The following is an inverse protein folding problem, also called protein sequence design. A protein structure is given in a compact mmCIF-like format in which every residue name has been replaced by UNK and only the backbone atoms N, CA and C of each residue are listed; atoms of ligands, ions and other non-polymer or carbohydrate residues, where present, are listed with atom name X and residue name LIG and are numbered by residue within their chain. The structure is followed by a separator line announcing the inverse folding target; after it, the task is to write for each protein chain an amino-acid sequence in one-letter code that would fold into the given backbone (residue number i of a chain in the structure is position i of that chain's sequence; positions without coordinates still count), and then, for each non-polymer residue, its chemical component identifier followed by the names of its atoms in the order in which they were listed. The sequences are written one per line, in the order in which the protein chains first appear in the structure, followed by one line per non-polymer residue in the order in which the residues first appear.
data_IF_832157119685
#
_entry.id   IF_832157119685
#
_cell.length_a   1.000
_cell.length_b   1.000
_cell.length_c   1.000
_cell.angle_alpha   90.00
_cell.angle_beta   90.00
_cell.angle_gamma   90.00
#
_symmetry.space_group_name_H-M   'P 1'
#
loop_
_entity.id
_entity.type
_entity.pdbx_description
1 polymer ?
#
# COMPACT_ATOMS: atom_id res chain seq x y z
N UNK A 1 -12.66 -13.54 51.70
CA UNK A 1 -12.21 -15.41 50.61
C UNK A 1 -12.48 -14.39 49.32
N UNK A 2 -11.10 -14.08 49.28
CA UNK A 2 -10.87 -13.31 47.53
C UNK A 2 -10.61 -14.49 46.65
N UNK A 3 -11.66 -14.46 46.10
CA UNK A 3 -11.93 -15.80 44.77
C UNK A 3 -10.88 -15.27 43.52
N UNK A 4 -9.53 -15.44 43.52
CA UNK A 4 -8.60 -14.99 42.78
C UNK A 4 -9.01 -16.23 41.24
N UNK A 5 -10.04 -15.72 40.37
CA UNK A 5 -10.02 -16.32 39.39
C UNK A 5 -8.99 -16.18 38.48
N UNK A 6 -7.88 -16.29 38.36
CA UNK A 6 -6.56 -16.61 37.01
C UNK A 6 -7.61 -17.54 35.69
N UNK A 7 -7.86 -16.36 35.22
CA UNK A 7 -8.10 -16.93 33.80
C UNK A 7 -6.43 -17.64 33.14
N UNK A 8 -6.57 -18.84 33.43
CA UNK A 8 -5.23 -19.79 32.87
C UNK A 8 -5.59 -19.16 31.76
N UNK A 9 -4.56 -18.27 30.76
CA UNK A 9 -4.64 -18.29 29.70
C UNK A 9 -3.70 -19.68 28.68
N UNK A 10 -4.74 -20.51 28.72
CA UNK A 10 -4.33 -21.62 27.56
C UNK A 10 -3.34 -21.17 26.70
N UNK A 11 -2.18 -21.08 26.35
CA UNK A 11 -1.40 -20.93 25.48
C UNK A 11 -0.84 -22.24 24.97
N UNK A 12 -2.44 -22.70 24.08
CA UNK A 12 -2.50 -23.87 23.69
C UNK A 12 -1.63 -23.28 22.02
N UNK A 13 -0.67 -23.64 21.94
CA UNK A 13 0.34 -23.52 20.68
C UNK A 13 -0.73 -23.54 18.75
N UNK A 14 -2.05 -24.01 19.18
CA UNK A 14 -2.74 -24.30 18.27
C UNK A 14 -3.93 -23.62 18.43
N UNK A 15 -3.88 -22.02 18.57
CA UNK A 15 -4.69 -21.10 18.00
C UNK A 15 -3.98 -19.93 17.35
N UNK A 16 -4.55 -20.24 16.00
CA UNK A 16 -4.18 -19.60 14.78
C UNK A 16 -4.79 -18.58 14.89
N UNK A 17 -5.49 -17.69 15.66
CA UNK A 17 -5.86 -16.47 16.25
C UNK A 17 -5.31 -15.21 17.05
N UNK A 18 -4.48 -16.08 17.93
CA UNK A 18 -3.74 -15.88 18.63
C UNK A 18 -2.53 -14.98 18.07
N UNK A 19 -1.80 -13.48 18.17
CA UNK A 19 -0.22 -12.75 18.27
C UNK A 19 0.29 -13.75 18.42
N UNK A 20 0.61 -14.42 18.97
CA UNK A 20 1.53 -15.73 19.10
C UNK A 20 1.61 -16.93 19.00
N UNK A 21 0.68 -17.01 18.57
CA UNK A 21 0.41 -18.70 17.66
C UNK A 21 1.11 -19.06 16.80
N UNK A 22 1.29 -20.53 16.94
CA UNK A 22 2.02 -21.00 15.74
C UNK A 22 0.96 -21.53 14.82
N UNK A 23 0.88 -21.50 13.58
CA UNK A 23 -0.10 -21.78 12.63
C UNK A 23 1.39 -22.94 11.48
N UNK A 24 0.41 -24.13 11.49
CA UNK A 24 1.26 -25.04 10.58
C UNK A 24 1.34 -24.54 9.42
N UNK A 25 2.37 -24.77 8.96
CA UNK A 25 3.03 -23.69 7.41
C UNK A 25 1.77 -24.59 6.44
N UNK A 26 0.69 -25.73 5.96
CA UNK A 26 0.07 -25.59 4.89
C UNK A 26 -0.67 -24.87 5.70
N UNK A 27 -1.44 -24.31 6.40
CA UNK A 27 -2.57 -23.42 6.60
C UNK A 27 -2.22 -21.94 6.59
N UNK A 28 -0.86 -21.73 7.10
CA UNK A 28 -0.25 -20.55 6.79
C UNK A 28 -0.13 -19.85 4.88
N UNK A 29 0.24 -20.81 4.37
CA UNK A 29 0.12 -20.25 2.94
C UNK A 29 -1.07 -20.07 2.42
N UNK A 30 -2.17 -20.62 2.29
CA UNK A 30 -3.33 -19.87 1.75
C UNK A 30 -3.58 -18.95 2.29
N UNK A 31 -3.52 -18.32 3.61
CA UNK A 31 -3.82 -17.14 4.33
C UNK A 31 -2.68 -15.92 3.53
N UNK A 32 -1.20 -16.32 3.85
CA UNK A 32 -0.08 -15.87 3.26
C UNK A 32 -0.66 -15.39 1.37
N UNK A 33 -0.91 -15.84 0.97
CA UNK A 33 -1.25 -16.54 -0.76
C UNK A 33 -2.93 -15.21 -1.13
N UNK A 34 -3.46 -15.14 0.34
CA UNK A 34 -4.34 -14.22 0.12
C UNK A 34 -4.10 -12.72 -0.14
N UNK A 35 -3.21 -12.66 1.15
CA UNK A 35 -2.70 -11.50 1.40
C UNK A 35 -2.28 -10.65 0.61
N UNK A 36 -0.92 -11.39 -0.10
CA UNK A 36 -0.30 -11.29 -1.89
C UNK A 36 -0.95 -10.71 -2.27
N UNK A 37 -2.19 -11.46 -2.66
CA UNK A 37 -3.23 -11.18 -4.03
C UNK A 37 -4.28 -10.03 -4.06
N UNK A 38 -4.32 -9.59 -2.56
CA UNK A 38 -5.25 -8.40 -2.44
C UNK A 38 -4.53 -7.51 -2.54
N UNK A 39 -3.00 -7.44 -2.23
CA UNK A 39 -2.15 -6.20 -2.22
C UNK A 39 -1.35 -5.84 -3.12
N UNK A 40 -1.54 -7.55 -4.26
CA UNK A 40 -0.66 -6.80 -5.62
C UNK A 40 -1.47 -6.10 -6.70
N UNK A 41 -2.54 -6.06 -6.66
CA UNK A 41 -3.24 -5.24 -7.75
C UNK A 41 -3.08 -3.53 -7.53
N UNK A 42 -3.20 -3.47 -6.01
CA UNK A 42 -3.13 -2.49 -4.99
C UNK A 42 -1.54 -1.74 -5.18
N UNK A 43 -0.65 -2.33 -5.11
CA UNK A 43 0.58 -1.80 -5.60
C UNK A 43 0.83 -1.34 -6.63
N UNK A 44 0.53 -2.39 -7.69
CA UNK A 44 1.15 -2.39 -9.44
C UNK A 44 0.35 -0.87 -9.66
N UNK A 45 -0.94 -0.24 -9.22
CA UNK A 45 -1.42 1.11 -9.73
C UNK A 45 -0.97 2.14 -9.62
N UNK A 46 -0.21 2.72 -8.09
CA UNK A 46 0.32 3.56 -8.44
C UNK A 46 1.64 3.72 -9.24
N UNK A 47 2.14 2.86 -9.44
CA UNK A 47 3.58 2.88 -9.98
C UNK A 47 2.95 2.80 -11.48
N UNK A 48 2.22 2.16 -12.15
CA UNK A 48 1.62 2.22 -13.38
C UNK A 48 1.28 4.22 -13.62
N UNK A 49 0.21 4.95 -12.53
CA UNK A 49 0.11 5.57 -12.66
C UNK A 49 1.28 6.83 -12.71
N UNK A 50 2.17 7.31 -11.83
CA UNK A 50 3.20 7.86 -11.29
C UNK A 50 4.07 7.69 -12.56
N UNK A 51 4.59 6.67 -12.61
CA UNK A 51 5.48 6.41 -13.84
C UNK A 51 5.01 6.62 -15.02
N UNK A 52 3.68 6.58 -15.35
CA UNK A 52 3.15 7.18 -16.20
C UNK A 52 3.32 8.80 -16.78
N UNK A 53 2.98 9.36 -15.82
CA UNK A 53 2.98 10.41 -15.69
C UNK A 53 4.65 11.17 -15.81
N UNK A 54 5.85 10.36 -15.35
CA UNK A 54 6.92 10.73 -15.24
C UNK A 54 7.49 10.49 -16.36
N UNK A 55 7.13 9.51 -17.45
CA UNK A 55 7.25 9.76 -18.90
C UNK A 55 8.29 8.12 -18.62
N UNK A 56 8.07 7.32 -17.69
CA UNK A 56 9.00 5.74 -17.66
C UNK A 56 8.31 5.06 -18.71
N UNK A 57 9.65 3.91 -18.87
CA UNK A 57 8.85 3.17 -20.13
C UNK A 57 8.16 1.46 -19.22
N UNK A 58 8.21 0.92 -19.96
CA UNK A 58 7.55 -0.19 -19.40
C UNK A 58 8.50 -1.50 -18.87
N UNK A 59 9.65 -1.42 -19.56
CA UNK A 59 10.68 -1.90 -18.38
C UNK A 59 11.00 -1.18 -17.57
N UNK A 60 11.04 -0.03 -16.78
CA UNK A 60 11.32 0.10 -16.41
C UNK A 60 10.38 0.45 -14.93
N UNK A 61 8.90 0.37 -15.59
CA UNK A 61 7.99 0.25 -14.86
C UNK A 61 7.69 -1.47 -13.76
N UNK A 62 8.20 -1.85 -15.05
CA UNK A 62 8.21 -3.47 -14.39
C UNK A 62 8.93 -3.92 -13.68
N UNK A 63 10.39 -3.20 -13.47
CA UNK A 63 11.30 -3.26 -12.71
C UNK A 63 11.10 -2.69 -11.06
N UNK A 64 10.69 -1.49 -11.34
CA UNK A 64 9.64 -0.44 -10.29
C UNK A 64 8.76 -1.87 -9.29
N UNK A 65 7.68 -2.09 -9.97
CA UNK A 65 6.76 -3.37 -9.80
C UNK A 65 7.64 -4.32 -8.76
N UNK A 66 8.77 -5.16 -9.23
CA UNK A 66 9.20 -5.77 -9.02
C UNK A 66 9.87 -5.63 -7.33
N UNK A 67 10.54 -4.21 -7.45
CA UNK A 67 11.33 -3.56 -6.28
C UNK A 67 10.39 -3.59 -5.73
N UNK A 68 8.97 -2.90 -5.24
CA UNK A 68 8.02 -2.61 -4.48
C UNK A 68 7.69 -3.68 -4.13
N UNK A 69 7.24 -4.77 -5.09
CA UNK A 69 6.77 -6.16 -4.09
C UNK A 69 7.54 -6.55 -3.36
N UNK A 70 9.17 -6.60 -3.66
CA UNK A 70 10.53 -6.58 -2.29
C UNK A 70 9.82 -6.34 -1.21
N UNK A 71 10.73 -4.88 -1.18
CA UNK A 71 10.38 -3.92 -0.01
C UNK A 71 9.12 -3.51 0.83
N UNK A 72 8.07 -3.70 0.04
CA UNK A 72 6.69 -4.46 0.80
C UNK A 72 6.90 -5.28 1.83
N UNK A 73 7.23 -6.17 1.30
CA UNK A 73 7.07 -7.93 2.10
C UNK A 73 8.31 -7.54 2.92
N UNK A 74 9.69 -7.24 3.09
CA UNK A 74 10.48 -6.84 3.66
C UNK A 74 9.98 -5.35 5.06
N UNK A 75 9.11 -4.89 4.41
CA UNK A 75 8.54 -3.62 5.17
C UNK A 75 7.42 -4.35 6.17
N UNK A 76 6.93 -5.32 5.57
CA UNK A 76 5.93 -6.21 6.61
C UNK A 76 6.56 -6.94 7.62
N UNK A 77 7.77 -7.68 7.24
CA UNK A 77 8.63 -8.33 8.14
C UNK A 77 9.14 -7.64 9.04
N UNK A 78 9.40 -6.11 8.95
CA UNK A 78 10.08 -5.58 10.18
C UNK A 78 8.79 -4.72 11.02
N UNK A 79 7.30 -4.38 10.15
CA UNK A 79 6.06 -4.56 11.11
C UNK A 79 6.18 -5.40 11.91
N UNK A 80 6.24 -7.01 11.42
CA UNK A 80 5.58 -8.04 12.23
C UNK A 80 6.65 -8.13 13.35
N UNK A 81 8.10 -8.44 13.00
CA UNK A 81 9.31 -8.33 13.90
C UNK A 81 10.35 -7.13 13.76
N UNK A 82 9.60 -5.99 14.95
CA UNK A 82 10.21 -4.90 14.93
C UNK A 82 11.74 -4.90 14.95
N UNK A 83 12.42 -4.43 14.45
CA UNK A 83 13.95 -3.91 14.77
C UNK A 83 14.26 -2.29 15.85
N UNK A 84 14.39 -3.21 16.61
CA UNK A 84 14.55 -1.76 18.39
C UNK A 84 13.05 -1.34 18.34
N UNK A 85 12.55 0.19 17.72
CA UNK A 85 12.14 0.94 17.96
C UNK A 85 11.32 1.13 16.69
N UNK A 86 11.43 0.27 15.16
CA UNK A 86 11.17 0.48 14.60
C UNK A 86 10.26 -1.21 13.77
N UNK A 87 8.96 -0.59 13.75
CA UNK A 87 8.25 -1.75 13.74
C UNK A 87 6.93 -1.55 14.84
N UNK A 88 5.46 -2.48 14.85
CA UNK A 88 4.51 -1.74 15.75
C UNK A 88 4.70 -3.70 16.67
N UNK A 89 5.19 -4.64 16.24
CA UNK A 89 4.63 -6.03 16.14
C UNK A 89 3.39 -6.39 15.79
N UNK A 90 3.12 -5.58 15.20
CA UNK A 90 1.55 -5.98 14.79
C UNK A 90 1.54 -6.53 13.44
N UNK A 91 0.59 -7.64 12.95
CA UNK A 91 0.46 -8.19 11.67
C UNK A 91 0.16 -7.14 10.47
N UNK A 92 0.97 -6.15 10.54
CA UNK A 92 0.65 -4.61 9.44
C UNK A 92 1.16 -4.99 8.17
N UNK A 93 0.11 -5.22 7.55
CA UNK A 93 1.39 -5.59 5.57
C UNK A 93 1.16 -4.43 5.30
N UNK A 94 2.62 -3.93 4.41
CA UNK A 94 3.32 -2.94 3.92
C UNK A 94 2.86 -2.87 2.58
N UNK A 95 2.50 -1.24 1.92
CA UNK A 95 2.07 -1.47 0.56
C UNK A 95 2.18 -0.04 -0.13
N UNK A 96 2.22 0.15 -1.17
CA UNK A 96 2.60 1.55 -2.21
C UNK A 96 1.17 2.34 -1.45
N UNK A 97 1.73 3.58 -0.87
CA UNK A 97 0.41 4.06 -0.65
C UNK A 97 -0.28 4.94 -1.38
N UNK A 98 -1.32 4.89 -2.17
CA UNK A 98 -2.30 5.59 -2.79
C UNK A 98 -2.03 7.73 -2.26
N UNK A 99 -2.09 7.50 -0.97
CA UNK A 99 -1.98 9.19 -0.14
C UNK A 99 -0.70 10.08 -1.10
N UNK A 100 0.43 9.47 -1.96
CA UNK A 100 1.28 10.01 -2.45
C UNK A 100 0.67 10.13 -3.89
N UNK A 101 0.23 9.91 -4.43
CA UNK A 101 -0.06 9.63 -5.93
C UNK A 101 -0.05 10.32 -6.53
N UNK A 102 -1.72 11.48 -6.54
CA UNK A 102 -0.92 12.64 -6.68
C UNK A 102 -0.20 13.86 -6.58
N UNK A 103 0.51 13.71 -5.63
CA UNK A 103 1.94 14.73 -5.62
C UNK A 103 3.08 13.85 -6.55
N UNK A 104 3.33 12.69 -6.20
CA UNK A 104 4.34 12.33 -7.17
C UNK A 104 3.95 12.72 -8.66
N UNK A 105 2.49 12.18 -9.30
CA UNK A 105 2.37 12.16 -10.28
C UNK A 105 2.92 14.31 -10.84
N UNK A 106 2.53 14.91 -10.22
CA UNK A 106 2.87 16.07 -10.41
C UNK A 106 4.18 16.56 -10.38
N UNK A 107 5.50 16.24 -9.11
CA UNK A 107 6.23 16.25 -9.01
C UNK A 107 7.30 15.67 -10.00
N UNK A 108 6.71 13.84 -10.87
CA UNK A 108 7.35 14.00 -11.98
C UNK A 108 6.95 13.82 -13.04
N UNK A 109 6.05 14.43 -13.30
CA UNK A 109 5.42 15.22 -14.33
C UNK A 109 6.49 16.42 -14.73
N UNK A 110 6.73 17.21 -13.78
CA UNK A 110 7.26 18.73 -14.01
C UNK A 110 8.98 18.76 -13.67
N UNK A 111 9.63 17.75 -12.55
CA UNK A 111 10.53 17.75 -12.25
C UNK A 111 11.67 16.08 -12.65
N UNK A 112 11.25 15.09 -13.12
CA UNK A 112 11.09 14.00 -13.48
C UNK A 112 11.31 13.03 -12.28
N UNK A 113 11.25 11.38 -12.28
CA UNK A 113 11.12 10.50 -11.56
C UNK A 113 12.33 10.73 -10.04
N UNK A 114 13.55 11.14 -11.01
CA UNK A 114 14.36 11.60 -9.66
C UNK A 114 14.33 12.65 -8.60
N UNK A 115 13.25 13.41 -8.90
CA UNK A 115 12.92 14.34 -8.03
C UNK A 115 12.04 13.79 -7.40
N UNK A 116 10.98 12.73 -7.19
CA UNK A 116 10.12 11.85 -6.95
C UNK A 116 11.00 11.16 -5.65
N UNK A 117 11.95 10.57 -6.31
CA UNK A 117 12.78 9.19 -5.32
C UNK A 117 13.40 10.89 -4.15
N UNK A 118 14.23 11.66 -4.90
CA UNK A 118 14.89 12.68 -3.56
C UNK A 118 13.93 13.05 -2.79
N UNK A 119 12.62 13.57 -3.10
CA UNK A 119 11.99 14.04 -1.94
C UNK A 119 11.38 12.62 -1.32
N UNK A 120 10.56 11.78 -1.80
CA UNK A 120 10.63 10.11 -1.24
C UNK A 120 11.44 9.83 -0.06
N UNK A 121 13.07 10.14 -0.44
CA UNK A 121 13.63 9.68 0.78
C UNK A 121 13.98 10.87 1.70
N UNK A 122 14.07 11.88 1.74
CA UNK A 122 14.43 13.02 2.83
C UNK A 122 12.94 13.03 3.81
N UNK A 123 11.33 12.82 2.93
CA UNK A 123 10.27 12.93 3.47
C UNK A 123 10.06 11.50 4.38
N UNK A 124 10.86 10.38 3.93
CA UNK A 124 10.54 9.46 4.68
C UNK A 124 11.39 9.34 6.09
N UNK A 125 13.00 9.68 6.03
CA UNK A 125 13.27 9.91 7.02
C UNK A 125 12.64 10.65 8.21
N UNK A 126 11.96 11.80 7.43
CA UNK A 126 11.92 13.15 8.51
C UNK A 126 10.50 12.09 9.11
N UNK A 127 9.58 11.64 8.39
CA UNK A 127 8.36 10.77 8.48
C UNK A 127 8.67 9.27 10.10
N UNK A 128 9.67 9.01 9.73
CA UNK A 128 10.61 7.88 10.56
C UNK A 128 11.21 8.48 12.15
N UNK A 129 11.79 10.06 11.59
CA UNK A 129 12.16 10.39 13.33
C UNK A 129 10.78 11.00 13.70
N UNK A 130 9.74 11.68 13.53
CA UNK A 130 8.75 11.97 13.88
C UNK A 130 7.57 10.77 14.38
N UNK A 131 7.83 10.05 13.84
CA UNK A 131 7.41 7.98 14.47
C UNK A 131 8.29 7.95 15.55
N UNK A 132 9.48 8.20 15.82
CA UNK A 132 9.41 7.73 17.33
C UNK A 132 9.47 8.66 17.89
N UNK A 133 8.86 9.97 17.71
CA UNK A 133 8.57 10.90 18.67
C UNK A 133 7.09 11.03 18.87
N UNK A 134 6.64 10.33 18.21
CA UNK A 134 4.97 10.28 17.61
C UNK A 134 4.02 10.49 19.02
N UNK A 135 4.49 9.96 20.55
CA UNK A 135 4.02 10.49 21.85
C UNK A 135 3.86 11.81 22.24
N UNK A 136 4.37 12.52 21.76
CA UNK A 136 4.14 14.10 22.04
C UNK A 136 3.21 14.83 21.03
N UNK A 137 2.97 14.33 19.85
CA UNK A 137 2.30 15.33 18.82
C UNK A 137 1.11 13.89 18.31
N UNK A 138 1.04 13.19 18.50
CA UNK A 138 -0.31 12.32 17.70
C UNK A 138 -1.46 12.51 18.56
N UNK A 139 -1.28 12.84 19.88
CA UNK A 139 -2.82 13.68 21.08
C UNK A 139 -2.88 15.02 20.46
N UNK A 140 -2.36 15.26 19.00
CA UNK A 140 -3.06 16.50 18.59
C UNK A 140 -4.32 15.97 17.30
N UNK A 141 -3.65 14.86 16.78
CA UNK A 141 -4.60 13.75 15.78
C UNK A 141 -5.66 13.48 16.19
N UNK A 142 -7.31 14.18 16.16
CA UNK A 142 -8.37 13.34 16.71
C UNK A 142 -8.86 12.81 15.45
N UNK A 143 -9.58 11.93 15.99
CA UNK A 143 -10.20 10.80 15.18
C UNK A 143 -11.25 11.46 13.84
N UNK A 144 -11.47 12.87 14.41
CA UNK A 144 -12.28 13.56 13.00
C UNK A 144 -11.19 14.37 12.24
N UNK A 145 -9.82 14.61 12.89
CA UNK A 145 -9.08 14.77 11.69
C UNK A 145 -8.54 13.62 10.38
N UNK A 146 -8.95 12.43 11.43
CA UNK A 146 -8.01 11.60 10.82
C UNK A 146 -9.32 11.17 9.57
N UNK A 147 -10.61 10.89 9.81
CA UNK A 147 -11.18 11.05 9.30
C UNK A 147 -11.67 12.17 8.07
N UNK A 148 -11.17 13.32 8.53
CA UNK A 148 -11.20 14.43 7.12
C UNK A 148 -10.36 14.17 6.20
N UNK A 149 -9.03 13.67 7.20
CA UNK A 149 -7.74 13.30 6.01
C UNK A 149 -8.03 12.91 4.99
N UNK A 150 -8.73 11.24 4.89
CA UNK A 150 -9.22 10.05 4.25
C UNK A 150 -9.89 10.93 3.39
N UNK A 151 -10.90 11.10 3.82
CA UNK A 151 -11.91 11.71 2.50
C UNK A 151 -11.40 12.38 1.84
N UNK A 152 -10.67 13.69 2.21
CA UNK A 152 -9.62 14.39 1.26
C UNK A 152 -9.17 13.87 0.71
N UNK A 153 -8.39 12.87 0.69
CA UNK A 153 -7.89 12.13 -0.13
C UNK A 153 -8.46 11.04 -1.43
N UNK A 154 -9.43 10.39 -0.95
CA UNK A 154 -10.59 9.81 -1.58
C UNK A 154 -10.88 11.47 -2.74
N UNK A 155 -11.24 11.90 -2.54
CA UNK A 155 -11.70 13.16 -3.28
C UNK A 155 -10.43 13.35 -4.74
N UNK A 156 -9.05 13.51 -4.01
CA UNK A 156 -7.94 13.72 -4.75
C UNK A 156 -8.05 12.88 -5.98
N UNK A 157 -8.51 11.47 -5.57
CA UNK A 157 -8.09 9.95 -6.14
C UNK A 157 -9.18 10.16 -7.55
N UNK A 158 -10.19 10.91 -7.53
CA UNK A 158 -11.23 11.07 -7.94
C UNK A 158 -10.72 10.87 -9.64
N UNK A 159 -9.73 12.12 -9.52
CA UNK A 159 -9.49 12.93 -10.65
C UNK A 159 -8.22 11.77 -11.44
N UNK A 160 -7.45 10.99 -10.59
CA UNK A 160 -6.07 10.10 -10.79
C UNK A 160 -7.12 8.88 -12.00
N UNK A 161 -8.18 8.50 -10.85
CA UNK A 161 -9.21 7.44 -11.16
C UNK A 161 -10.57 7.67 -12.74
N UNK A 162 -10.84 8.77 -12.73
CA UNK A 162 -11.40 9.35 -13.95
C UNK A 162 -10.64 9.76 -14.65
N UNK A 163 -8.83 10.02 -15.17
CA UNK A 163 -8.24 10.17 -16.14
C UNK A 163 -8.02 8.25 -16.50
N UNK A 164 -7.36 7.08 -15.37
CA UNK A 164 -6.95 5.87 -15.46
C UNK A 164 -8.11 5.61 -16.21
N UNK A 165 -9.89 5.50 -16.04
CA UNK A 165 -10.78 5.13 -16.57
C UNK A 165 -10.50 5.46 -18.27
N UNK A 166 -10.15 6.84 -18.74
CA UNK A 166 -10.23 7.06 -19.98
C UNK A 166 -9.34 6.42 -20.42
N UNK A 167 -8.15 5.58 -19.68
CA UNK A 167 -7.18 5.01 -20.55
C UNK A 167 -5.44 5.61 -20.14
N UNK A 168 -6.28 6.61 -19.03
CA UNK A 168 -4.30 6.63 -19.06
C UNK A 168 -3.75 8.09 -19.18
N UNK A 169 -3.55 8.55 -18.48
CA UNK A 169 -2.70 10.31 -19.05
C UNK A 169 -1.77 9.69 -20.43
N UNK A 170 -2.20 10.68 -21.68
CA UNK A 170 -0.75 10.55 -22.82
C UNK A 170 -1.18 8.93 -23.46
N UNK A 171 -2.03 8.39 -23.01
CA UNK A 171 -2.38 7.23 -24.28
C UNK A 171 -3.07 8.36 -25.40
N UNK A 172 -2.59 7.68 -27.00
CA UNK A 172 -3.12 8.39 -28.39
C UNK A 172 -4.68 7.96 -28.16
N UNK A 173 -5.47 7.09 -27.41
CA UNK A 173 -6.80 6.58 -27.65
C UNK A 173 -7.42 6.98 -26.34
N UNK A 174 -7.07 8.05 -25.25
CA UNK A 174 -7.63 8.78 -23.92
C UNK A 174 -8.77 9.56 -24.62
N UNK A 175 -9.76 8.48 -24.00
CA UNK A 175 -11.39 9.42 -23.67
C UNK A 175 -11.82 8.21 -24.92
N UNK A 176 -11.25 7.50 -25.38
CA UNK A 176 -12.45 6.63 -26.92
C UNK A 176 -13.05 5.89 -26.07
N UNK A 177 -14.23 5.56 -26.57
CA UNK A 177 -15.55 4.83 -25.95
C UNK A 177 -15.30 3.57 -25.87
N UNK A 178 -13.85 2.69 -25.77
CA UNK A 178 -13.20 1.38 -25.83
C UNK A 178 -12.82 1.77 -24.36
N UNK A 179 -12.32 2.69 -23.99
CA UNK A 179 -11.75 2.67 -22.81
C UNK A 179 -12.50 2.67 -21.55
N UNK A 180 -13.87 3.42 -21.82
CA UNK A 180 -15.39 3.68 -21.09
C UNK A 180 -15.73 2.59 -20.96
N UNK A 181 -15.80 1.73 -22.21
CA UNK A 181 -16.98 0.28 -21.85
C UNK A 181 -16.03 -0.56 -20.96
N UNK A 182 -14.48 -0.68 -21.48
CA UNK A 182 -13.70 -1.68 -20.39
C UNK A 182 -13.57 -1.49 -19.09
N UNK A 183 -13.38 0.44 -18.61
CA UNK A 183 -13.67 0.61 -17.63
C UNK A 183 -14.73 0.50 -16.77
N UNK A 184 -16.00 0.65 -17.53
CA UNK A 184 -17.12 0.51 -17.11
C UNK A 184 -17.39 -1.05 -16.64
N UNK A 185 -17.01 -2.35 -17.46
CA UNK A 185 -17.49 -3.40 -17.62
C UNK A 185 -16.53 -4.34 -15.79
N UNK A 186 -15.14 -3.71 -16.17
CA UNK A 186 -14.50 -3.72 -14.88
C UNK A 186 -14.77 -3.22 -13.63
N UNK A 187 -15.29 -2.14 -13.76
CA UNK A 187 -15.97 -1.52 -12.38
C UNK A 187 -17.38 -2.09 -11.53
N UNK A 188 -17.82 -2.30 -12.82
CA UNK A 188 -19.45 -3.10 -12.39
C UNK A 188 -18.90 -4.53 -11.72
N UNK A 189 -17.98 -5.40 -12.39
CA UNK A 189 -17.53 -6.58 -12.05
C UNK A 189 -17.17 -6.72 -10.90
N UNK A 190 -16.13 -5.38 -10.69
CA UNK A 190 -15.39 -5.25 -9.29
C UNK A 190 -16.66 -5.26 -7.99
N UNK A 191 -17.40 -4.39 -8.48
CA UNK A 191 -18.14 -4.06 -7.40
C UNK A 191 -19.64 -5.13 -7.07
N UNK A 192 -19.77 -5.68 -8.22
CA UNK A 192 -20.39 -7.05 -8.28
C UNK A 192 -19.84 -8.30 -7.23
N UNK A 193 -18.80 -8.02 -7.86
CA UNK A 193 -18.58 -9.74 -7.09
C UNK A 193 -18.00 -9.12 -5.49
N UNK A 194 -17.76 -8.01 -5.45
CA UNK A 194 -17.47 -7.13 -3.67
C UNK A 194 -18.90 -7.56 -3.18
N UNK A 195 -20.19 -7.15 -3.35
CA UNK A 195 -21.62 -7.50 -3.07
C UNK A 195 -22.26 -8.60 -3.04
N UNK A 196 -21.47 -9.62 -3.57
CA UNK A 196 -22.35 -10.96 -4.10
C UNK A 196 -21.03 -12.19 -3.66
N UNK A 197 -19.99 -11.88 -3.19
CA UNK A 197 -18.58 -12.76 -2.59
C UNK A 197 -19.11 -12.18 -1.31
N UNK A 198 -18.53 -13.40 -0.12
CA UNK A 198 -18.79 -13.02 1.25
C UNK A 198 -17.14 -13.98 1.59
N UNK A 199 -17.10 -13.66 3.00
CA UNK A 199 -16.01 -13.34 3.59
C UNK A 199 -14.89 -13.12 3.08
N UNK A 200 -13.70 -14.37 2.98
CA UNK A 200 -12.66 -14.58 2.10
C UNK A 200 -12.26 -13.62 0.68
N UNK A 201 -13.97 -13.98 -0.07
CA UNK A 201 -13.07 -13.85 -1.54
C UNK A 201 -13.90 -12.43 -1.87
N UNK A 202 -14.20 -11.74 -1.13
CA UNK A 202 -14.98 -10.42 -0.71
C UNK A 202 -13.72 -9.29 -0.75
N UNK A 203 -12.64 -9.32 -0.66
CA UNK A 203 -11.50 -9.02 -0.46
C UNK A 203 -10.41 -9.16 -1.99
N UNK A 204 -10.69 -10.18 -2.42
CA UNK A 204 -10.51 -10.23 -3.86
C UNK A 204 -11.59 -9.72 -4.89
N UNK A 205 -11.89 -8.83 -4.77
CA UNK A 205 -12.95 -7.70 -5.51
C UNK A 205 -12.34 -7.44 -6.93
N UNK A 206 -11.10 -6.51 -6.22
CA UNK A 206 -10.54 -5.99 -7.21
C UNK A 206 -9.55 -6.61 -8.24
N UNK A 207 -9.19 -7.73 -7.45
CA UNK A 207 -8.10 -8.80 -8.10
C UNK A 207 -9.25 -9.47 -9.18
N UNK A 208 -10.60 -10.17 -8.97
CA UNK A 208 -11.53 -10.36 -9.74
C UNK A 208 -11.66 -9.39 -10.87
N UNK A 209 -12.20 -8.27 -10.88
CA UNK A 209 -12.35 -7.49 -11.55
C UNK A 209 -11.42 -6.89 -12.52
N UNK A 210 -9.61 -6.52 -11.88
CA UNK A 210 -8.65 -6.91 -12.86
C UNK A 210 -8.79 -7.95 -14.26
N UNK A 211 -8.88 -9.34 -13.37
CA UNK A 211 -8.71 -10.50 -14.48
C UNK A 211 -9.72 -10.39 -15.23
N UNK A 212 -11.22 -9.90 -15.12
CA UNK A 212 -12.17 -9.66 -15.64
C UNK A 212 -11.98 -9.31 -17.04
N UNK A 213 -11.40 -7.45 -16.37
CA UNK A 213 -11.05 -6.66 -17.31
C UNK A 213 -10.03 -6.45 -18.32
N UNK A 214 -9.41 -7.56 -17.59
CA UNK A 214 -7.82 -7.72 -18.93
C UNK A 214 -8.22 -9.14 -19.69
N UNK A 215 -9.33 -10.19 -19.34
CA UNK A 215 -9.68 -11.20 -20.46
C UNK A 215 -10.28 -9.85 -21.14
N UNK A 216 -11.73 -8.78 -21.53
CA UNK A 216 -12.34 -8.08 -22.08
C UNK A 216 -10.87 -7.35 -22.73
N UNK A 217 -10.22 -6.98 -21.99
CA UNK A 217 -9.05 -5.94 -22.99
C UNK A 217 -8.64 -6.89 -23.92
N UNK A 218 -8.25 -8.38 -23.71
CA UNK A 218 -7.97 -9.24 -24.86
C UNK A 218 -9.10 -9.10 -25.96
N UNK A 219 -9.74 -9.50 -25.81
CA UNK A 219 -10.97 -9.60 -26.84
C UNK A 219 -11.52 -8.78 -27.41
N UNK A 220 -11.27 -7.38 -27.11
CA UNK A 220 -11.11 -5.74 -27.63
C UNK A 220 -9.98 -5.68 -28.58
N UNK A 221 -8.87 -6.60 -28.39
CA UNK A 221 -7.54 -6.40 -29.21
C UNK A 221 -6.69 -5.02 -28.48
N UNK A 222 -6.91 -4.57 -27.38
CA UNK A 222 -6.47 -3.90 -26.52
C UNK A 222 -4.96 -4.09 -26.24
N UNK A 223 -4.45 -4.96 -26.02
CA UNK A 223 -3.17 -6.13 -25.36
C UNK A 223 -1.78 -6.59 -26.21
N UNK A 224 -1.43 -6.33 -26.28
CA UNK A 224 0.12 -6.17 -27.15
C UNK A 224 0.81 -7.57 -25.97
N UNK A 225 0.91 -8.84 -26.50
CA UNK A 225 1.93 -9.69 -25.80
C UNK A 225 3.15 -9.91 -26.70
N UNK A 226 3.68 -8.92 -27.30
CA UNK A 226 4.99 -8.51 -28.32
C UNK A 226 6.29 -8.48 -26.84
N UNK A 227 5.61 -7.32 -26.21
CA UNK A 227 6.88 -6.91 -24.68
C UNK A 227 6.82 -8.22 -23.82
N UNK A 228 6.05 -9.04 -23.87
CA UNK A 228 6.74 -10.63 -23.41
C UNK A 228 7.80 -11.08 -23.43
N UNK A 229 8.04 -10.85 -24.86
CA UNK A 229 9.53 -11.85 -25.07
C UNK A 229 10.48 -11.40 -24.87
N UNK A 230 11.14 -11.80 -24.58
CA UNK A 230 12.87 -10.99 -23.47
C UNK A 230 12.64 -11.02 -22.47
N UNK A 231 11.60 -11.36 -21.20
CA UNK A 231 11.48 -10.51 -19.82
C UNK A 231 11.92 -12.18 -19.18
N UNK A 232 12.84 -11.76 -18.19
CA UNK A 232 13.53 -13.08 -17.40
C UNK A 232 12.09 -13.21 -16.43
N UNK A 233 12.32 -14.61 -15.85
CA UNK A 233 11.32 -15.19 -14.53
C UNK A 233 11.42 -14.13 -13.56
N UNK A 234 12.48 -13.80 -13.08
CA UNK A 234 13.37 -13.82 -11.97
C UNK A 234 14.14 -12.53 -12.02
N UNK A 235 14.05 -11.13 -11.65
CA UNK A 235 15.18 -10.14 -11.29
C UNK A 235 14.96 -9.43 -10.17
N UNK A 236 16.12 -8.94 -9.91
CA UNK A 236 16.74 -8.18 -8.36
C UNK A 236 16.30 -7.08 -8.47
N UNK A 237 16.35 -6.43 -7.38
CA UNK A 237 15.89 -4.98 -7.39
C UNK A 237 17.23 -4.09 -7.49
N UNK A 238 17.13 -3.66 -8.43
CA UNK A 238 18.42 -2.47 -8.58
C UNK A 238 18.32 -1.65 -7.60
N UNK A 239 19.74 -1.56 -6.58
CA UNK A 239 19.84 -0.13 -6.18
C UNK A 239 20.30 0.80 -7.24
N UNK A 240 19.16 2.11 -6.53
CA UNK A 240 20.48 3.91 -7.06
C UNK A 240 19.38 3.21 -8.79
N UNK A 241 18.05 2.84 -8.99
CA UNK A 241 18.16 2.78 -10.50
C UNK A 241 17.92 4.15 -11.37
N UNK A 242 17.94 4.95 -10.71
CA UNK A 242 17.23 6.43 -11.12
C UNK A 242 18.40 7.56 -10.32
N UNK A 243 18.56 8.44 -10.87
CA UNK A 243 19.61 9.80 -10.23
C UNK A 243 18.52 10.34 -9.16
N UNK A 244 19.32 10.34 -7.75
CA UNK A 244 18.37 11.39 -6.99
C UNK A 244 18.62 12.84 -7.58
N UNK A 245 17.44 13.39 -7.29
CA UNK A 245 17.30 14.95 -7.37
C UNK A 245 16.89 15.79 -6.20
N UNK A 246 17.07 16.76 -5.41
CA UNK A 246 17.20 17.03 -4.21
C UNK A 246 16.18 18.73 -4.62
N UNK A 247 15.13 19.00 -5.12
CA UNK A 247 14.35 19.79 -5.09
C UNK A 247 13.40 19.97 -3.53
N UNK A 248 13.80 21.48 -3.32
CA UNK A 248 13.20 22.01 -2.02
C UNK A 248 11.63 21.74 -1.79
N UNK A 249 10.72 22.33 -3.06
CA UNK A 249 9.68 22.56 -3.53
C UNK A 249 8.46 20.80 -2.86
N UNK A 250 9.87 20.58 -4.11
CA UNK A 250 9.51 18.68 -4.14
C UNK A 250 9.72 17.78 -2.67
N UNK A 251 10.54 18.02 -2.07
CA UNK A 251 10.30 17.72 -0.48
C UNK A 251 9.91 18.06 0.17
N UNK A 252 9.68 19.89 -0.05
CA UNK A 252 8.45 20.33 1.41
C UNK A 252 7.20 19.57 0.91
N UNK A 253 6.88 19.46 -0.13
CA UNK A 253 5.42 19.27 -0.86
C UNK A 253 5.57 17.32 0.22
N UNK A 254 6.25 16.81 -0.37
CA UNK A 254 5.95 15.42 -0.10
C UNK A 254 6.02 15.31 1.81
N UNK A 255 7.22 15.85 2.46
CA UNK A 255 6.63 16.32 3.45
C UNK A 255 5.22 16.78 4.76
N UNK A 256 4.39 17.07 3.74
CA UNK A 256 3.59 17.70 4.02
C UNK A 256 2.69 16.49 3.68
N UNK A 257 2.72 15.34 2.84
CA UNK A 257 1.75 14.49 2.98
C UNK A 257 2.26 13.47 3.48
N UNK A 258 3.52 13.58 4.27
CA UNK A 258 4.01 12.12 5.25
C UNK A 258 3.31 12.53 6.30
N UNK A 259 2.60 14.12 6.36
CA UNK A 259 2.08 14.27 7.53
C UNK A 259 0.37 13.60 7.50
N UNK A 260 0.45 13.76 6.59
CA UNK A 260 -1.07 13.13 6.53
C UNK A 260 -1.40 11.80 6.49
N UNK A 261 -0.40 11.13 5.85
CA UNK A 261 -0.15 9.49 5.98
C UNK A 261 0.25 9.30 7.29
N UNK A 262 0.82 9.86 8.47
CA UNK A 262 1.46 9.69 9.58
C UNK A 262 -0.24 9.62 10.42
N UNK A 263 -1.48 10.23 9.71
CA UNK A 263 -2.73 10.19 10.74
C UNK A 263 -3.39 8.75 9.84
N UNK A 264 -3.16 8.42 8.94
CA UNK A 264 -3.57 7.17 8.22
C UNK A 264 -3.14 5.80 8.94
N UNK A 265 -1.59 6.17 9.20
CA UNK A 265 -1.39 4.80 9.74
C UNK A 265 -1.41 4.80 11.57
N UNK A 266 -1.82 6.05 11.99
CA UNK A 266 -2.35 6.09 13.25
C UNK A 266 -4.08 5.10 13.21
N UNK A 267 -4.63 5.91 12.06
CA UNK A 267 -6.29 4.88 12.12
C UNK A 267 -5.71 3.30 11.76
N UNK A 268 -5.19 3.14 11.20
CA UNK A 268 -5.34 1.56 10.36
C UNK A 268 -4.45 0.79 11.81
N UNK A 269 -3.44 1.50 11.87
CA UNK A 269 -3.02 0.59 13.39
C UNK A 269 -4.10 0.43 14.71
N UNK A 270 -4.80 1.54 14.56
CA UNK A 270 -5.71 1.56 16.13
C UNK A 270 -7.22 0.56 15.78
N UNK A 271 -7.42 0.71 14.13
CA UNK A 271 -8.90 -0.03 13.05
C UNK A 271 -7.69 -1.44 13.36
N UNK A 272 -6.91 -1.97 13.59
CA UNK A 272 -6.37 -3.15 13.51
C UNK A 272 -6.59 -4.26 14.88
N UNK A 273 -5.74 -3.19 15.98
CA UNK A 273 -5.63 -3.26 17.54
C UNK A 273 -7.55 -3.78 17.77
N UNK A 274 -8.30 -2.61 17.53
CA UNK A 274 -9.59 -2.70 18.02
C UNK A 274 -10.15 -3.90 17.44
N UNK A 275 -10.15 -3.84 16.17
CA UNK A 275 -11.13 -5.31 15.03
C UNK A 275 -10.37 -6.42 15.68
N UNK A 276 -9.14 -6.65 15.36
CA UNK A 276 -8.57 -7.27 14.84
C UNK A 276 -7.94 -8.37 16.91
N UNK A 277 -7.61 -7.41 17.68
CA UNK A 277 -6.61 -7.70 19.16
C UNK A 277 -8.15 -7.47 19.82
N UNK A 278 -9.09 -6.76 19.54
CA UNK A 278 -10.05 -6.51 20.65
C UNK A 278 -9.61 -5.81 21.97
N UNK A 279 -8.66 -4.85 21.57
CA UNK A 279 -7.88 -3.94 22.54
C UNK A 279 -7.33 -2.66 21.68
N UNK A 280 -7.04 -1.56 22.81
CA UNK A 280 -6.60 -0.59 22.67
C UNK A 280 -5.32 -0.66 22.12
N UNK A 281 -4.96 -0.15 21.04
CA UNK A 281 -3.52 0.22 20.54
C UNK A 281 -2.59 0.99 21.57
N UNK A 282 -1.13 0.46 22.12
CA UNK A 282 -0.14 0.60 22.56
C UNK A 282 0.10 1.61 21.70
N UNK A 283 0.84 3.05 22.72
CA UNK A 283 1.60 4.49 21.78
C UNK A 283 2.67 3.55 21.50
N UNK A 284 3.26 2.80 21.87
CA UNK A 284 4.39 1.80 21.46
C UNK A 284 4.31 0.92 19.67
N UNK A 285 3.38 1.00 19.68
CA UNK A 285 2.80 -0.09 18.55
C UNK A 285 2.38 1.32 17.50
N UNK A 286 1.95 2.27 17.95
CA UNK A 286 1.64 3.10 16.70
C UNK A 286 3.16 3.98 16.59
N UNK A 287 4.24 4.33 17.73
CA UNK A 287 5.45 5.02 17.40
C UNK A 287 6.20 3.74 16.35
N UNK A 288 5.96 2.49 16.74
CA UNK A 288 6.91 1.65 15.71
C UNK A 288 5.89 1.67 14.54
N UNK A 289 4.80 1.62 13.98
CA UNK A 289 3.87 1.34 12.67
C UNK A 289 4.73 2.52 12.02
N UNK A 290 4.65 4.09 12.42
CA UNK A 290 4.91 5.23 11.82
C UNK A 290 6.32 5.30 11.76
N UNK A 291 7.44 4.70 12.66
CA UNK A 291 8.69 4.95 12.86
C UNK A 291 9.29 3.88 11.10
N UNK A 292 8.66 2.74 11.21
CA UNK A 292 8.28 1.55 10.07
C UNK A 292 8.12 2.29 8.84
N UNK A 293 6.89 3.35 8.26
CA UNK A 293 6.67 3.69 7.63
C UNK A 293 7.70 4.48 6.88
N UNK A 294 8.23 5.92 7.67
CA UNK A 294 8.63 6.68 7.48
C UNK A 294 10.46 5.91 6.91
N UNK A 295 10.77 4.94 7.72
CA UNK A 295 12.01 4.24 7.17
C UNK A 295 12.21 3.26 6.15
N UNK A 296 10.97 2.63 5.99
CA UNK A 296 11.07 1.70 5.20
C UNK A 296 10.73 2.33 3.74
N UNK A 297 9.92 3.62 3.74
CA UNK A 297 9.52 4.68 2.44
C UNK A 297 10.79 4.99 2.25
N UNK A 298 11.84 5.65 2.82
CA UNK A 298 13.28 6.40 2.67
C UNK A 298 14.10 5.05 2.02
N UNK A 299 14.20 3.96 2.66
CA UNK A 299 14.46 2.73 1.97
C UNK A 299 14.02 2.41 0.44
N UNK A 300 12.52 2.47 0.27
CA UNK A 300 11.89 2.37 -0.87
C UNK A 300 12.71 3.17 -2.12
N UNK A 301 12.87 4.38 -1.85
CA UNK A 301 12.92 5.44 -2.98
C UNK A 301 14.58 4.82 -3.17
N UNK A 302 15.29 4.62 -2.55
CA UNK A 302 16.75 3.77 -2.53
C UNK A 302 16.39 2.73 -3.98
N UNK A 303 15.54 1.73 -3.91
CA UNK A 303 15.15 0.96 -5.20
C UNK A 303 14.39 1.65 -6.33
N UNK A 304 13.60 2.93 -6.34
CA UNK A 304 13.09 3.65 -7.34
C UNK A 304 11.74 3.70 -6.56
N UNK A 305 10.93 3.12 -5.26
CA UNK A 305 9.88 2.64 -5.53
C UNK A 305 9.31 3.71 -4.74
N UNK A 306 8.19 4.26 -5.00
CA UNK A 306 7.07 4.87 -4.25
C UNK A 306 6.83 4.55 -2.59
N UNK A 307 6.47 5.60 -1.89
CA UNK A 307 6.53 5.85 -0.49
C UNK A 307 5.61 3.84 0.05
N UNK A 308 6.23 3.50 0.91
CA UNK A 308 5.46 2.10 1.01
C UNK A 308 4.97 2.82 3.01
N UNK A 309 4.09 2.42 3.02
CA UNK A 309 3.22 2.65 4.12
C UNK A 309 1.81 1.37 4.94
N UNK A 310 1.38 1.20 5.78
CA UNK A 310 0.45 0.24 6.40
C UNK A 310 -0.96 0.12 5.20
N UNK A 311 -1.19 -0.89 5.50
CA UNK A 311 -2.34 -1.39 4.13
C UNK A 311 -3.59 -1.87 4.78
N UNK A 312 -4.58 -0.68 4.76
CA UNK A 312 -5.28 -0.85 5.42
C UNK A 312 -6.37 -2.02 4.94
N UNK A 313 -6.18 -1.96 3.35
CA UNK A 313 -7.08 -3.25 2.51
C UNK A 313 -6.46 -5.28 3.52
N UNK A 314 -5.76 -4.92 4.04
CA UNK A 314 -5.24 -6.50 4.57
C UNK A 314 -5.52 -6.82 6.06
N UNK A 315 -6.40 -5.45 6.47
CA UNK A 315 -6.39 -5.49 8.34
C UNK A 315 -7.59 -5.60 8.30
N UNK A 316 -8.82 -5.20 7.04
CA UNK A 316 -9.95 -6.12 7.29
C UNK A 316 -10.43 -7.33 7.27
N UNK A 317 -9.39 -8.22 6.49
CA UNK A 317 -9.70 -9.65 6.19
C UNK A 317 -9.33 -10.41 7.75
N UNK A 318 -8.68 -10.18 9.07
CA UNK A 318 -8.80 -10.19 10.08
C UNK A 318 -10.44 -10.28 11.20
N UNK A 319 -10.75 -8.92 10.83
CA UNK A 319 -11.92 -8.87 11.47
C UNK A 319 -12.94 -9.92 11.79
N UNK A 320 -13.16 -10.69 10.75
CA UNK A 320 -14.52 -11.39 10.00
C UNK A 320 -14.02 -12.90 10.35
N UNK A 321 -12.68 -13.25 10.95
CA UNK A 321 -12.34 -14.66 11.15
C UNK A 321 -12.81 -14.86 12.69
#
# INVERSE_FOLDING_TARGET
MKNKNTVKHDASINNIYSLNGRVPIMKAIPFGLQHILAMFVANIAPILIVGAASGLDSTELAALIQSAMMIAGIGTLIQLFPLWRIGSGLPIVMGISFTFVSICCYIGAVYGYGAVMGAVLIGGIIEGLLGLFARYWMKLITPVIAATVVTAIGFSLLSVGSTSFGGGSGSADFGSAKNWILGSITLVCCIGFNILAKSYFKQLSVLFGLVVGYIVAIFMGMVDFSSLSGTGIIAFPHFMPFKLEFRLDAIFSVVLIFLVSATETIGDTTALAASGLKRDVTQKEISGSLACDGFVSSVSALFGCLPITSFSQNEIGRAHV
#
